data_IF_340657317971
#
_entry.id   IF_340657317971
#
_cell.length_a   1.000
_cell.length_b   1.000
_cell.length_c   1.000
_cell.angle_alpha   90.00
_cell.angle_beta   90.00
_cell.angle_gamma   90.00
#
_symmetry.space_group_name_H-M   'P 1'
#
loop_
_entity.id
_entity.type
_entity.pdbx_description
1 polymer ?
#
# COMPACT_ATOMS: atom_id res chain seq x y z
N UNK A 1 -3.54 -12.04 -3.37
CA UNK A 1 -3.99 -10.62 -3.45
C UNK A 1 -3.76 -9.60 -2.76
N UNK A 2 -3.51 -8.58 -2.57
CA UNK A 2 -3.94 -7.72 -1.70
C UNK A 2 -4.65 -6.71 -1.62
N UNK A 3 -4.78 -6.50 -0.06
CA UNK A 3 -6.42 -6.21 0.58
C UNK A 3 -6.29 -5.35 1.35
N UNK A 4 -7.31 -4.26 1.42
CA UNK A 4 -7.10 -2.89 2.28
C UNK A 4 -6.79 -3.18 4.13
N UNK A 5 -7.00 -4.60 4.38
CA UNK A 5 -6.70 -5.24 5.45
C UNK A 5 -5.39 -5.02 6.23
N UNK A 6 -4.68 -5.60 4.92
CA UNK A 6 -3.39 -5.89 5.21
C UNK A 6 -2.36 -4.82 5.67
N UNK A 7 -1.34 -4.63 6.41
CA UNK A 7 -0.33 -3.42 6.79
C UNK A 7 0.67 -3.48 5.81
N UNK A 8 0.94 -2.37 4.96
CA UNK A 8 1.96 -1.43 4.22
C UNK A 8 2.83 -2.97 4.65
N UNK A 9 3.67 -3.03 5.77
CA UNK A 9 4.63 -3.70 5.74
C UNK A 9 4.81 -5.45 5.52
N UNK A 10 3.55 -5.90 5.60
CA UNK A 10 3.03 -6.99 5.13
C UNK A 10 2.91 -7.12 3.57
N UNK A 11 2.49 -6.25 2.75
CA UNK A 11 2.64 -5.77 1.88
C UNK A 11 3.73 -5.97 1.05
N UNK A 12 4.75 -5.35 1.73
CA UNK A 12 5.96 -5.22 1.27
C UNK A 12 6.91 -6.75 1.05
N UNK A 13 6.82 -7.42 1.99
CA UNK A 13 7.01 -8.42 2.41
C UNK A 13 6.54 -9.32 1.68
N UNK A 14 5.70 -9.61 0.91
CA UNK A 14 4.98 -10.40 -0.50
C UNK A 14 5.10 -10.11 -0.99
N UNK A 15 5.28 -8.67 -1.72
CA UNK A 15 5.22 -8.65 -2.77
C UNK A 15 6.41 -6.89 -2.76
N UNK A 16 7.68 -7.12 -3.03
CA UNK A 16 8.40 -5.87 -2.46
C UNK A 16 8.62 -5.31 -3.88
N UNK A 17 7.74 -5.07 -5.45
CA UNK A 17 7.39 -4.43 -6.16
C UNK A 17 6.77 -3.43 -5.85
N UNK A 18 5.45 -3.94 -4.74
CA UNK A 18 4.82 -2.94 -4.31
C UNK A 18 5.18 -1.60 -3.91
N UNK A 19 6.28 -1.35 -3.33
CA UNK A 19 6.93 -0.68 -3.03
C UNK A 19 6.65 0.93 -4.45
N UNK A 20 6.99 0.47 -5.17
CA UNK A 20 6.79 1.41 -6.06
C UNK A 20 6.04 2.01 -6.38
N UNK A 21 4.71 1.29 -6.71
CA UNK A 21 3.66 2.12 -6.81
C UNK A 21 3.10 2.59 -5.54
N UNK A 22 2.98 1.99 -4.25
CA UNK A 22 3.25 2.94 -3.04
C UNK A 22 3.82 4.36 -3.32
N UNK A 23 4.96 4.10 -4.05
CA UNK A 23 5.99 5.38 -3.48
C UNK A 23 5.56 6.60 -4.49
N UNK A 24 4.68 6.26 -5.88
CA UNK A 24 3.94 6.86 -7.02
C UNK A 24 2.89 7.69 -6.24
N UNK A 25 2.28 6.91 -5.48
CA UNK A 25 1.20 7.78 -4.87
C UNK A 25 1.01 8.87 -3.68
N UNK A 26 2.74 9.09 -3.40
CA UNK A 26 3.14 10.09 -2.79
C UNK A 26 3.43 9.98 -1.17
N UNK A 27 3.22 8.19 -0.98
CA UNK A 27 3.91 7.58 0.05
C UNK A 27 5.50 7.23 0.45
N UNK A 28 5.78 7.96 0.08
CA UNK A 28 7.67 8.12 0.33
C UNK A 28 8.04 7.52 1.99
N UNK A 29 7.16 7.43 2.76
CA UNK A 29 7.58 6.98 4.29
C UNK A 29 7.40 5.66 4.32
N UNK A 30 7.21 4.89 3.47
CA UNK A 30 7.22 3.28 3.43
C UNK A 30 7.94 2.59 4.54
N UNK A 31 9.08 2.60 4.20
CA UNK A 31 10.39 2.57 4.38
C UNK A 31 10.30 2.26 6.29
N UNK A 32 9.44 3.88 7.07
CA UNK A 32 9.70 3.50 8.38
C UNK A 32 8.88 2.80 9.00
N UNK A 33 9.05 2.53 10.43
CA UNK A 33 8.06 1.10 11.18
C UNK A 33 6.92 1.84 11.42
N UNK A 34 6.45 2.82 11.82
CA UNK A 34 5.18 3.34 12.50
C UNK A 34 4.23 3.30 10.51
N UNK A 35 5.18 3.68 9.79
CA UNK A 35 4.08 3.72 8.43
C UNK A 35 4.07 1.92 8.20
N UNK A 36 4.62 1.07 8.10
CA UNK A 36 4.64 -0.44 7.50
C UNK A 36 2.97 -0.72 8.92
N UNK A 37 3.05 -0.40 10.01
CA UNK A 37 2.76 -1.16 11.17
C UNK A 37 0.72 -0.64 10.52
N UNK A 38 1.16 0.40 9.74
CA UNK A 38 -0.56 0.57 9.23
C UNK A 38 -1.17 0.23 8.53
N UNK A 39 -2.51 -0.09 8.09
CA UNK A 39 -2.90 -0.97 7.04
C UNK A 39 -3.20 -0.11 5.72
N UNK A 40 -3.14 -0.52 4.85
CA UNK A 40 -3.78 0.03 3.19
C UNK A 40 -4.59 0.83 3.72
N UNK A 41 -5.61 0.42 4.25
CA UNK A 41 -6.91 1.51 4.27
C UNK A 41 -7.01 2.69 4.84
N UNK A 42 -5.63 2.57 6.14
CA UNK A 42 -5.12 3.51 6.94
C UNK A 42 -4.10 4.57 6.28
N UNK A 43 -3.62 4.34 5.60
CA UNK A 43 -2.69 4.94 4.60
C UNK A 43 -3.41 5.65 3.75
N UNK A 44 -4.34 5.26 2.85
CA UNK A 44 -5.45 5.95 1.97
C UNK A 44 -5.80 6.71 2.53
N UNK A 45 -6.92 6.75 4.20
CA UNK A 45 -7.29 7.76 4.46
C UNK A 45 -6.27 9.22 4.62
N UNK A 46 -5.08 8.46 5.43
CA UNK A 46 -4.06 9.74 5.73
C UNK A 46 -3.92 10.46 4.63
N UNK A 47 -3.97 9.89 2.96
CA UNK A 47 -3.66 10.63 2.10
C UNK A 47 -4.59 10.95 1.11
N UNK A 48 -6.12 10.76 1.65
CA UNK A 48 -7.15 11.23 1.25
C UNK A 48 -7.22 10.85 -0.14
N UNK A 49 -7.18 9.43 0.41
CA UNK A 49 -6.96 8.77 -1.34
C UNK A 49 -8.48 7.15 -0.97
N UNK A 50 -9.19 6.85 -1.90
CA UNK A 50 -10.13 6.04 -1.79
C UNK A 50 -9.35 4.94 -1.72
N UNK A 51 -9.24 3.37 -0.25
CA UNK A 51 -8.53 2.38 -0.26
C UNK A 51 -9.06 1.12 -1.51
N UNK A 52 -10.09 1.32 -1.77
CA UNK A 52 -10.55 0.32 -2.87
C UNK A 52 -9.82 0.75 -4.35
N UNK A 53 -10.36 1.69 -4.61
CA UNK A 53 -9.29 2.44 -5.77
C UNK A 53 -7.73 1.77 -5.98
N UNK A 54 -7.42 2.55 -4.66
CA UNK A 54 -5.83 2.07 -4.14
C UNK A 54 -5.41 0.46 -4.00
N UNK A 55 -5.99 0.09 -4.03
CA UNK A 55 -6.11 -1.93 -3.67
C UNK A 55 -5.94 -2.33 -5.11
N UNK A 56 -7.21 -2.15 -6.07
CA UNK A 56 -7.08 -2.11 -6.86
C UNK A 56 -6.15 -1.88 -8.12
N UNK A 57 -5.59 -0.85 -7.94
CA UNK A 57 -4.26 -0.29 -8.59
C UNK A 57 -3.03 -1.01 -8.31
N UNK A 58 -3.08 -1.44 -7.09
CA UNK A 58 -1.82 -2.38 -6.84
C UNK A 58 -1.98 -3.56 -7.00
N UNK A 59 -3.02 -4.23 -7.48
CA UNK A 59 -3.07 -5.85 -7.81
C UNK A 59 -2.98 -5.75 -8.68
N UNK A 60 -3.53 -4.56 -9.58
CA UNK A 60 -3.24 -4.44 -11.39
C UNK A 60 -1.63 -4.19 -11.81
N UNK A 61 -1.00 -3.72 -10.83
CA UNK A 61 0.22 -3.36 -11.27
C UNK A 61 1.32 -4.78 -11.05
N UNK A 62 0.42 -5.29 -10.02
CA UNK A 62 1.51 -6.33 -9.74
C UNK A 62 1.01 -7.73 -10.57
N UNK A 63 -0.09 -7.86 -11.16
CA UNK A 63 -0.44 -8.79 -11.73
C UNK A 63 -1.42 -10.03 -11.42
N UNK A 64 -2.25 -9.37 -10.10
CA UNK A 64 -2.76 -10.44 -9.97
C UNK A 64 -4.63 -9.93 -9.37
#
# INVERSE_FOLDING_TARGET
>A
MITKEMRIGEILQAKPDAAQILMSFGMGCIGCPSSQAESLEEAAMVHGMDADVLVQQINDFLGE
#
